data_IF_006099943477
#
_entry.id   IF_006099943477
#
_cell.length_a   1.000
_cell.length_b   1.000
_cell.length_c   1.000
_cell.angle_alpha   90.00
_cell.angle_beta   90.00
_cell.angle_gamma   90.00
#
_symmetry.space_group_name_H-M   'P 1'
#
loop_
_entity.id
_entity.type
_entity.pdbx_description
1 polymer ?
#
# COMPACT_ATOMS: atom_id res chain seq x y z
N UNK A 1 -45.14 -15.75 -4.31
CA UNK A 1 -45.07 -15.08 -5.67
C UNK A 1 -43.68 -14.34 -6.23
N UNK A 2 -42.51 -15.26 -6.85
CA UNK A 2 -41.40 -14.94 -7.09
C UNK A 2 -41.15 -14.55 -8.71
N UNK A 3 -41.90 -12.98 -8.64
CA UNK A 3 -41.54 -12.69 -10.31
C UNK A 3 -39.99 -13.00 -10.42
N UNK A 4 -39.53 -14.04 -11.42
CA UNK A 4 -38.34 -13.87 -12.31
C UNK A 4 -37.80 -12.99 -13.01
N UNK A 5 -37.96 -11.27 -12.52
CA UNK A 5 -37.28 -10.61 -12.68
C UNK A 5 -35.62 -11.09 -13.72
N UNK A 6 -35.58 -11.57 -14.86
CA UNK A 6 -34.60 -11.98 -15.67
C UNK A 6 -33.25 -10.69 -15.42
N UNK A 7 -32.47 -10.66 -14.49
CA UNK A 7 -31.05 -9.78 -14.54
C UNK A 7 -30.77 -9.38 -15.88
N UNK A 8 -31.13 -8.31 -16.41
CA UNK A 8 -30.57 -8.02 -17.92
C UNK A 8 -29.23 -7.21 -17.63
N UNK A 9 -27.71 -8.06 -17.29
CA UNK A 9 -27.03 -8.06 -16.96
C UNK A 9 -26.31 -6.69 -18.05
N UNK A 10 -26.72 -6.62 -18.94
CA UNK A 10 -26.17 -5.71 -20.04
C UNK A 10 -26.91 -4.32 -19.24
N UNK A 11 -28.32 -4.30 -19.22
CA UNK A 11 -28.74 -2.92 -18.76
C UNK A 11 -28.42 -2.33 -17.71
N UNK A 12 -28.15 -3.50 -16.71
CA UNK A 12 -27.62 -2.25 -15.16
C UNK A 12 -26.06 -2.05 -15.81
N UNK A 13 -25.36 -3.04 -16.23
CA UNK A 13 -24.33 -2.31 -17.22
C UNK A 13 -24.32 -1.46 -17.84
N UNK A 14 -25.05 -0.65 -18.58
CA UNK A 14 -25.08 0.62 -19.50
C UNK A 14 -25.92 1.55 -18.98
N UNK A 15 -26.92 1.16 -17.75
CA UNK A 15 -27.06 2.37 -16.39
C UNK A 15 -25.94 2.94 -15.92
N UNK A 16 -25.26 1.52 -15.72
CA UNK A 16 -23.52 2.50 -14.63
C UNK A 16 -22.60 2.66 -15.82
N UNK A 17 -22.20 2.98 -16.67
CA UNK A 17 -21.57 3.69 -17.35
C UNK A 17 -22.10 4.64 -18.02
N UNK A 18 -23.28 5.39 -18.15
CA UNK A 18 -24.23 5.66 -18.27
C UNK A 18 -24.09 7.27 -16.52
N UNK A 19 -23.77 6.71 -15.95
CA UNK A 19 -23.56 7.64 -14.56
C UNK A 19 -22.70 8.22 -14.44
N UNK A 20 -22.83 10.02 -14.80
CA UNK A 20 -21.63 10.95 -15.26
C UNK A 20 -21.03 10.88 -13.98
N UNK A 21 -21.16 10.82 -12.45
CA UNK A 21 -20.72 10.99 -11.18
C UNK A 21 -19.99 10.33 -11.14
N UNK A 22 -19.88 8.65 -11.60
CA UNK A 22 -19.63 7.69 -11.30
C UNK A 22 -17.98 7.47 -12.26
N UNK A 23 -18.13 7.76 -13.38
CA UNK A 23 -17.35 7.64 -14.17
C UNK A 23 -16.41 9.27 -14.06
N UNK A 24 -16.90 10.21 -13.59
CA UNK A 24 -16.17 11.71 -13.31
C UNK A 24 -15.02 11.24 -12.17
N UNK A 25 -15.66 10.71 -11.37
CA UNK A 25 -14.92 10.29 -9.86
C UNK A 25 -13.92 9.39 -10.18
N UNK A 26 -14.28 8.05 -10.17
CA UNK A 26 -13.42 7.12 -10.54
C UNK A 26 -12.19 7.26 -11.69
N UNK A 27 -12.53 8.07 -13.18
CA UNK A 27 -12.02 8.36 -13.69
C UNK A 27 -10.61 9.53 -13.65
N UNK A 28 -11.03 10.50 -12.57
CA UNK A 28 -10.32 11.43 -12.09
C UNK A 28 -9.21 10.47 -10.90
N UNK A 29 -9.68 9.70 -10.20
CA UNK A 29 -8.98 8.90 -9.43
C UNK A 29 -7.27 8.01 -9.94
N UNK A 30 -8.26 7.07 -11.49
CA UNK A 30 -7.72 6.73 -12.49
C UNK A 30 -6.56 7.34 -13.25
N UNK A 31 -6.85 8.44 -13.36
CA UNK A 31 -5.61 9.96 -14.25
C UNK A 31 -4.94 10.20 -12.96
N UNK A 32 -5.26 10.42 -11.58
CA UNK A 32 -4.03 10.78 -10.57
C UNK A 32 -2.78 9.43 -10.60
N UNK A 33 -3.69 8.55 -10.18
CA UNK A 33 -2.50 7.23 -10.43
C UNK A 33 -1.46 6.93 -11.55
N UNK A 34 -2.32 7.34 -12.70
CA UNK A 34 -1.61 7.35 -14.16
C UNK A 34 -0.23 8.15 -13.90
N UNK A 35 -0.56 9.39 -13.30
CA UNK A 35 0.11 10.92 -13.66
C UNK A 35 1.43 10.23 -12.16
N UNK A 36 0.41 9.57 -11.33
CA UNK A 36 1.31 9.10 -10.35
C UNK A 36 2.40 8.11 -10.53
N UNK A 37 2.06 7.01 -11.69
CA UNK A 37 2.85 6.27 -12.02
C UNK A 37 4.15 6.72 -13.20
N UNK A 38 3.40 7.40 -13.85
CA UNK A 38 4.49 8.04 -14.86
C UNK A 38 5.63 9.30 -14.22
N UNK A 39 4.81 9.75 -13.18
CA UNK A 39 6.46 10.42 -12.37
C UNK A 39 7.23 9.27 -11.62
N UNK A 40 6.75 8.46 -10.98
CA UNK A 40 7.16 7.30 -10.80
C UNK A 40 8.36 6.57 -11.90
N UNK A 41 8.07 6.58 -12.66
CA UNK A 41 8.81 6.03 -13.80
C UNK A 41 9.97 7.34 -14.16
N UNK A 42 9.61 8.07 -14.05
CA UNK A 42 10.54 9.64 -14.22
C UNK A 42 11.46 9.44 -13.01
N UNK A 43 11.22 9.17 -12.11
CA UNK A 43 11.80 9.70 -10.53
C UNK A 43 12.95 8.71 -11.03
N UNK A 44 12.13 7.45 -10.81
CA UNK A 44 13.26 6.12 -10.29
C UNK A 44 14.52 6.07 -11.09
N UNK A 45 14.64 6.10 -12.70
CA UNK A 45 15.98 6.39 -13.61
C UNK A 45 16.56 7.81 -13.25
N UNK A 46 16.00 8.91 -13.15
CA UNK A 46 16.99 9.93 -12.34
C UNK A 46 18.00 9.73 -10.87
N UNK A 47 17.12 9.06 -9.76
CA UNK A 47 17.69 8.77 -8.98
C UNK A 47 18.93 7.46 -9.11
N UNK A 48 18.65 6.33 -10.04
CA UNK A 48 19.62 5.37 -10.20
C UNK A 48 20.94 6.31 -11.09
N UNK A 49 20.45 7.08 -11.99
CA UNK A 49 21.80 8.05 -13.00
C UNK A 49 22.67 9.15 -11.49
N UNK A 50 21.78 9.29 -10.88
CA UNK A 50 22.31 10.57 -10.24
C UNK A 50 22.81 10.17 -9.11
N UNK A 51 22.42 9.07 -8.38
CA UNK A 51 22.93 8.57 -6.96
C UNK A 51 23.55 7.63 -7.30
N UNK A 52 24.84 7.13 -6.57
CA UNK A 52 25.16 5.52 -6.97
C UNK A 52 24.57 4.56 -6.36
N UNK A 53 24.78 3.30 -6.90
CA UNK A 53 23.96 2.15 -6.55
C UNK A 53 24.00 1.24 -4.97
N UNK A 54 24.93 1.71 -4.75
CA UNK A 54 25.12 1.43 -3.16
C UNK A 54 24.08 2.70 -2.00
N UNK A 55 24.28 3.37 -2.30
CA UNK A 55 23.65 4.71 -1.54
C UNK A 55 21.87 4.75 -2.27
N UNK A 56 21.66 4.19 -3.30
CA UNK A 56 20.12 3.58 -3.59
C UNK A 56 19.77 2.30 -2.77
N UNK A 57 20.51 1.83 -2.80
CA UNK A 57 20.58 0.24 -1.43
C UNK A 57 20.41 0.78 -0.71
N UNK A 58 21.20 2.02 0.11
CA UNK A 58 21.03 2.51 2.03
C UNK A 58 19.25 3.38 1.62
N UNK A 59 18.53 3.68 0.82
CA UNK A 59 17.36 4.58 0.74
C UNK A 59 16.25 2.92 0.75
N UNK A 60 16.99 1.90 0.20
CA UNK A 60 15.87 0.69 0.65
C UNK A 60 15.98 -0.22 1.34
N UNK A 61 17.26 -0.24 2.46
CA UNK A 61 16.94 -0.45 3.67
C UNK A 61 16.17 0.04 4.46
N UNK A 62 16.05 1.78 4.34
CA UNK A 62 15.36 2.40 5.17
C UNK A 62 13.74 2.14 5.27
N UNK A 63 13.54 2.23 3.56
CA UNK A 63 12.07 1.83 3.00
C UNK A 63 11.57 0.81 3.37
N UNK A 64 12.43 -0.17 3.57
CA UNK A 64 12.35 -1.89 4.08
C UNK A 64 11.81 -1.90 5.61
N UNK A 65 11.94 -0.79 6.39
CA UNK A 65 11.83 -0.59 8.06
C UNK A 65 10.71 0.04 8.49
N UNK A 66 10.38 1.45 7.25
CA UNK A 66 9.70 2.06 7.63
C UNK A 66 7.83 1.36 7.86
N UNK A 67 7.44 0.40 7.02
CA UNK A 67 6.58 -0.68 7.25
C UNK A 67 6.21 -0.74 8.97
N UNK A 68 7.60 -1.60 9.04
CA UNK A 68 7.68 -2.08 10.67
C UNK A 68 7.21 -1.22 11.59
N UNK A 69 7.84 0.00 11.17
CA UNK A 69 7.88 1.58 12.14
C UNK A 69 6.45 1.77 12.27
N UNK A 70 5.40 2.02 10.85
CA UNK A 70 4.47 2.01 11.02
C UNK A 70 3.23 1.79 11.73
N UNK A 71 3.58 0.21 12.11
CA UNK A 71 2.55 -0.62 12.92
C UNK A 71 2.65 0.21 14.31
N UNK A 72 3.58 0.49 15.00
CA UNK A 72 3.58 0.89 16.38
C UNK A 72 2.49 2.69 16.49
N UNK A 73 2.25 3.22 14.75
CA UNK A 73 1.47 4.49 14.33
C UNK A 73 -0.46 3.33 14.35
N UNK A 74 -0.43 2.53 14.93
CA UNK A 74 -2.21 2.48 14.91
C UNK A 74 -2.87 2.34 13.19
N UNK A 75 -2.03 2.19 12.53
CA UNK A 75 -2.60 1.95 10.88
C UNK A 75 -4.09 1.62 10.62
N UNK A 76 -4.06 0.61 11.46
CA UNK A 76 -5.95 0.18 10.92
C UNK A 76 -6.94 1.43 11.76
N UNK A 77 -6.63 2.51 12.68
CA UNK A 77 -7.53 3.71 12.53
C UNK A 77 -7.99 4.20 11.22
N UNK A 78 -6.99 4.23 10.22
CA UNK A 78 -7.08 4.78 9.12
C UNK A 78 -8.26 4.04 8.30
N UNK A 79 -8.67 2.26 8.55
CA UNK A 79 -10.03 1.65 8.23
C UNK A 79 -11.25 2.19 8.93
N UNK A 80 -11.13 2.21 10.31
CA UNK A 80 -12.21 2.74 10.80
C UNK A 80 -12.36 4.44 10.89
N UNK A 81 -11.39 5.14 10.73
CA UNK A 81 -12.27 6.07 10.44
C UNK A 81 -12.65 6.71 8.99
N UNK A 82 -12.36 6.00 8.18
CA UNK A 82 -13.00 5.92 6.97
C UNK A 82 -14.20 5.67 6.97
N UNK A 83 -14.69 4.54 7.62
CA UNK A 83 -15.59 3.76 8.05
C UNK A 83 -16.60 4.73 8.51
N UNK A 84 -16.47 5.38 9.61
CA UNK A 84 -17.16 5.85 10.32
C UNK A 84 -17.30 7.20 9.64
N UNK A 85 -16.40 8.38 9.15
CA UNK A 85 -16.67 9.22 8.48
C UNK A 85 -17.50 9.02 6.82
N UNK A 86 -17.73 8.17 6.40
CA UNK A 86 -18.25 7.07 5.67
C UNK A 86 -19.45 7.28 5.80
N UNK A 87 -19.79 6.97 7.09
CA UNK A 87 -21.61 7.78 7.45
C UNK A 87 -21.74 8.76 7.44
N UNK A 88 -21.25 9.52 7.63
CA UNK A 88 -21.24 11.52 7.95
C UNK A 88 -20.40 11.09 9.50
N UNK A 89 -19.61 10.41 9.86
CA UNK A 89 -19.57 10.69 11.76
C UNK A 89 -18.09 11.40 10.91
N UNK A 90 -17.71 13.07 10.78
CA UNK A 90 -16.77 13.20 10.21
C UNK A 90 -15.59 13.80 11.47
N UNK A 91 -15.85 13.72 12.95
CA UNK A 91 -15.09 13.77 13.81
C UNK A 91 -14.16 12.62 14.16
N UNK A 92 -14.57 11.71 13.57
CA UNK A 92 -13.72 10.44 13.49
C UNK A 92 -11.97 10.99 12.68
N UNK A 93 -12.25 11.41 12.42
CA UNK A 93 -10.75 12.43 11.60
C UNK A 93 -10.20 12.66 12.37
N UNK A 94 -10.32 13.54 13.29
CA UNK A 94 -9.95 14.38 14.69
C UNK A 94 -9.34 13.05 15.32
N UNK A 95 -9.98 12.39 16.16
CA UNK A 95 -9.56 11.46 16.81
C UNK A 95 -8.78 10.56 16.20
N UNK A 96 -8.92 10.36 14.93
CA UNK A 96 -7.88 9.06 14.52
C UNK A 96 -6.17 10.34 14.24
N UNK A 97 -6.07 10.97 13.57
CA UNK A 97 -5.52 12.07 13.94
C UNK A 97 -4.35 12.14 15.44
N UNK A 98 -5.04 12.48 16.12
CA UNK A 98 -4.62 12.52 17.64
C UNK A 98 -4.17 11.52 18.01
N UNK A 99 -4.63 9.90 17.78
CA UNK A 99 -3.79 8.69 18.50
C UNK A 99 -2.99 8.53 17.64
N UNK A 100 -2.87 8.37 15.86
CA UNK A 100 -1.56 8.60 14.64
C UNK A 100 -0.29 9.67 15.50
N UNK A 101 -0.93 10.54 15.31
CA UNK A 101 0.24 11.69 15.70
C UNK A 101 1.28 11.25 17.07
N UNK A 102 0.42 10.87 17.99
CA UNK A 102 0.74 10.38 19.59
C UNK A 102 1.69 9.51 19.70
N UNK A 103 1.19 7.99 18.60
CA UNK A 103 1.47 6.98 18.48
C UNK A 103 2.60 6.29 17.32
N UNK A 104 2.75 7.28 16.13
CA UNK A 104 4.00 7.69 15.46
C UNK A 104 5.26 8.57 15.96
N UNK A 105 4.97 9.36 17.50
CA UNK A 105 6.73 9.25 18.49
C UNK A 105 6.92 7.81 18.43
N UNK A 106 6.61 7.50 18.77
CA UNK A 106 6.98 5.47 19.26
C UNK A 106 7.79 5.03 17.93
N UNK A 107 7.11 5.85 16.85
CA UNK A 107 7.13 5.01 15.33
C UNK A 107 8.90 5.73 14.99
N UNK A 108 8.74 6.88 15.19
CA UNK A 108 10.17 7.66 15.36
C UNK A 108 11.18 7.49 16.07
N UNK A 109 10.80 7.25 17.36
CA UNK A 109 11.67 6.50 17.98
C UNK A 109 12.55 5.45 18.19
N UNK A 110 11.58 4.38 17.32
CA UNK A 110 12.68 3.08 16.85
C UNK A 110 13.55 3.46 15.65
N UNK A 111 13.20 4.16 15.09
CA UNK A 111 13.46 4.91 13.86
C UNK A 111 15.17 5.15 14.23
N UNK A 112 15.30 6.31 15.30
CA UNK A 112 16.41 7.14 16.13
C UNK A 112 16.99 5.95 16.57
N UNK A 113 16.17 5.11 17.68
CA UNK A 113 17.61 3.86 17.77
C UNK A 113 17.85 3.00 16.85
N UNK A 114 17.19 2.59 15.62
CA UNK A 114 17.90 2.63 14.07
C UNK A 114 19.31 3.43 13.73
N UNK A 115 19.13 4.68 13.75
CA UNK A 115 20.26 5.47 13.41
C UNK A 115 21.15 5.61 14.64
N UNK A 116 21.16 5.11 15.95
CA UNK A 116 22.41 4.84 16.93
C UNK A 116 22.78 3.29 16.72
N UNK A 117 22.04 2.45 16.34
CA UNK A 117 22.68 1.56 15.64
C UNK A 117 23.79 1.54 14.65
N UNK A 118 23.37 2.30 13.54
CA UNK A 118 24.04 2.29 12.45
C UNK A 118 25.09 3.60 12.35
N UNK A 119 25.15 4.43 13.49
CA UNK A 119 26.71 4.90 13.91
C UNK A 119 27.32 4.08 14.73
N UNK A 120 26.60 3.38 15.26
CA UNK A 120 27.92 2.38 16.11
C UNK A 120 28.39 1.41 15.47
N UNK A 121 27.95 0.77 14.12
CA UNK A 121 28.33 0.12 13.42
C UNK A 121 29.72 0.70 12.03
N UNK A 122 29.79 1.88 12.46
CA UNK A 122 30.65 3.18 11.25
C UNK A 122 29.36 3.25 9.97
N UNK A 123 28.37 3.20 10.21
CA UNK A 123 27.62 3.39 8.32
C UNK A 123 26.90 4.86 9.09
N UNK A 124 27.94 5.86 9.02
CA UNK A 124 27.94 7.25 9.28
C UNK A 124 26.53 7.54 8.41
N UNK A 125 25.91 7.44 6.72
CA UNK A 125 25.62 7.64 5.91
C UNK A 125 23.73 6.72 6.15
N UNK A 126 23.53 5.23 6.45
CA UNK A 126 22.75 5.10 6.73
C UNK A 126 22.13 5.82 8.15
N UNK A 127 22.94 5.79 8.71
CA UNK A 127 22.94 6.68 10.42
C UNK A 127 21.68 7.75 10.36
N UNK A 128 22.51 8.88 8.85
CA UNK A 128 21.86 10.04 8.86
C UNK A 128 20.08 9.86 8.64
N UNK A 129 20.07 8.95 7.53
CA UNK A 129 18.94 8.32 6.60
C UNK A 129 17.89 8.30 7.96
N UNK A 130 18.49 6.73 8.43
CA UNK A 130 17.11 6.31 10.03
C UNK A 130 16.79 7.94 11.04
N UNK A 131 17.98 8.72 10.93
CA UNK A 131 17.66 9.73 12.04
C UNK A 131 16.66 10.83 11.30
N UNK A 132 17.09 11.13 9.48
CA UNK A 132 15.53 11.79 9.24
C UNK A 132 14.57 10.99 9.28
N UNK A 133 14.41 10.02 9.07
CA UNK A 133 13.30 9.09 9.13
C UNK A 133 12.71 9.32 10.20
N UNK A 134 13.18 8.93 11.57
CA UNK A 134 12.79 9.13 12.43
C UNK A 134 12.32 10.82 13.15
N UNK A 135 13.04 11.84 12.53
CA UNK A 135 12.36 12.74 13.05
C UNK A 135 11.35 13.23 12.03
N UNK A 136 10.93 13.13 10.85
CA UNK A 136 10.16 13.23 10.26
C UNK A 136 8.71 12.37 9.90
N UNK A 137 8.87 11.41 10.74
CA UNK A 137 8.16 9.97 10.71
C UNK A 137 5.99 10.82 11.29
N UNK A 138 6.60 10.97 12.55
CA UNK A 138 5.78 11.65 13.00
C UNK A 138 4.43 12.11 12.33
N UNK A 139 4.83 13.07 11.16
CA UNK A 139 4.50 14.14 10.15
C UNK A 139 4.18 13.58 9.23
N UNK A 140 5.26 12.70 8.40
CA UNK A 140 4.61 12.02 7.18
C UNK A 140 3.94 10.78 7.75
N UNK A 141 4.25 10.12 8.39
CA UNK A 141 3.19 8.77 8.67
C UNK A 141 1.98 9.07 9.68
N UNK A 142 2.24 10.31 10.48
CA UNK A 142 0.51 10.77 11.24
C UNK A 142 -0.42 11.11 10.84
N UNK A 143 -0.01 12.00 9.10
CA UNK A 143 -0.62 13.00 8.99
C UNK A 143 -1.74 12.19 7.51
N UNK A 144 -1.18 11.15 7.15
CA UNK A 144 -1.68 10.60 6.08
C UNK A 144 -3.32 10.18 6.20
N UNK A 145 -3.90 9.89 7.32
CA UNK A 145 -4.75 10.40 7.77
C UNK A 145 -5.82 11.02 6.59
N UNK A 146 -5.53 12.05 5.99
CA UNK A 146 -5.69 12.92 5.71
C UNK A 146 -6.43 12.60 3.63
N UNK A 147 -5.94 11.55 3.11
CA UNK A 147 -6.06 10.87 1.92
C UNK A 147 -7.44 10.27 1.98
N UNK A 148 -7.36 9.62 3.49
CA UNK A 148 -8.22 8.81 3.93
C UNK A 148 -9.84 9.41 3.97
N UNK A 149 -9.60 10.80 4.84
CA UNK A 149 -10.41 11.90 5.18
C UNK A 149 -11.13 12.44 3.95
N UNK A 150 -10.14 12.60 2.61
CA UNK A 150 -10.87 13.20 1.45
C UNK A 150 -11.50 12.06 0.56
N UNK A 151 -11.08 10.67 0.96
CA UNK A 151 -11.73 9.29 -0.09
C UNK A 151 -12.82 8.98 0.61
N UNK A 152 -13.42 9.12 1.79
CA UNK A 152 -14.66 8.86 2.70
C UNK A 152 -15.76 10.01 2.38
N UNK A 153 -15.37 11.18 2.51
CA UNK A 153 -16.12 12.44 2.04
C UNK A 153 -16.87 12.67 0.49
N UNK A 154 -16.15 11.41 -0.44
CA UNK A 154 -15.92 11.67 -1.89
C UNK A 154 -15.84 12.63 -2.09
N UNK A 155 -14.81 13.55 -1.83
CA UNK A 155 -14.19 14.70 -2.15
C UNK A 155 -13.09 14.53 -3.81
N UNK A 156 -13.33 13.62 -4.39
CA UNK A 156 -12.07 13.11 -5.19
C UNK A 156 -11.28 14.28 -6.02
N UNK A 157 -11.89 15.57 -5.89
CA UNK A 157 -11.14 16.76 -6.56
C UNK A 157 -9.65 16.81 -5.94
N UNK A 158 -9.93 16.98 -4.58
CA UNK A 158 -8.96 17.12 -3.22
C UNK A 158 -8.21 16.48 -3.33
N UNK A 159 -8.84 14.95 -3.68
CA UNK A 159 -7.81 14.00 -2.99
C UNK A 159 -7.06 13.86 -4.56
N UNK A 160 -7.82 14.33 -5.71
CA UNK A 160 -6.88 14.31 -6.76
C UNK A 160 -5.36 14.76 -6.71
N UNK A 161 -5.87 16.24 -6.37
CA UNK A 161 -4.72 17.28 -6.44
C UNK A 161 -3.82 16.84 -5.20
N UNK A 162 -4.34 16.31 -3.86
CA UNK A 162 -3.29 15.42 -3.20
C UNK A 162 -2.51 14.73 -3.40
N UNK A 163 -2.68 13.79 -4.00
CA UNK A 163 -2.08 12.59 -4.62
C UNK A 163 -0.87 13.12 -6.05
N UNK A 164 -1.56 13.88 -6.68
CA UNK A 164 -0.78 14.74 -7.55
C UNK A 164 0.82 15.45 -6.58
N UNK A 165 0.25 16.25 -5.49
CA UNK A 165 1.28 17.26 -4.82
C UNK A 165 2.01 15.80 -4.10
N UNK A 166 1.63 15.07 -3.45
CA UNK A 166 2.69 13.76 -2.91
C UNK A 166 3.64 13.05 -3.89
N UNK A 167 3.00 13.05 -4.98
CA UNK A 167 4.16 12.64 -6.10
C UNK A 167 5.31 13.23 -6.74
N UNK A 168 4.66 14.97 -6.22
CA UNK A 168 6.00 16.15 -7.31
C UNK A 168 6.73 15.91 -5.43
N UNK A 169 6.21 15.79 -4.30
CA UNK A 169 7.40 15.84 -3.25
C UNK A 169 8.19 15.00 -3.28
N UNK A 170 7.77 14.20 -3.92
CA UNK A 170 9.11 12.95 -4.27
C UNK A 170 10.16 13.46 -5.12
N UNK A 171 9.94 14.21 -5.84
CA UNK A 171 11.00 15.23 -6.70
C UNK A 171 12.14 16.11 -5.84
N UNK A 172 11.48 16.57 -4.74
CA UNK A 172 11.97 17.66 -3.70
C UNK A 172 13.30 17.41 -3.64
N UNK A 173 13.90 16.20 -3.47
CA UNK A 173 15.12 15.76 -3.15
C UNK A 173 16.36 16.10 -4.77
N UNK A 174 15.54 16.39 -5.68
CA UNK A 174 16.53 16.86 -6.77
C UNK A 174 16.83 18.06 -6.81
N UNK A 175 16.12 19.05 -5.94
CA UNK A 175 16.51 20.62 -6.07
C UNK A 175 18.31 20.90 -5.79
N UNK A 176 18.09 20.50 -4.13
CA UNK A 176 19.54 20.24 -4.12
C UNK A 176 20.58 19.56 -4.57
N UNK A 177 20.25 18.67 -5.11
CA UNK A 177 21.10 18.13 -6.21
C UNK A 177 21.53 18.73 -7.37
N UNK A 178 20.78 19.63 -7.63
CA UNK A 178 21.37 20.61 -8.99
C UNK A 178 22.26 21.56 -8.18
N UNK A 179 22.33 22.18 -7.31
CA UNK A 179 23.56 22.81 -6.62
C UNK A 179 24.34 22.71 -6.07
N UNK A 180 25.02 21.23 -6.41
CA UNK A 180 26.05 20.57 -5.70
C UNK A 180 26.59 20.85 -4.53
N UNK A 181 26.06 21.38 -3.71
CA UNK A 181 26.21 22.24 -1.81
C UNK A 181 25.71 20.35 -1.58
N UNK A 182 26.65 20.13 -1.12
CA UNK A 182 26.39 18.54 -0.67
C UNK A 182 26.91 18.64 0.76
N UNK A 183 26.12 19.16 1.94
CA UNK A 183 26.48 19.42 3.27
C UNK A 183 26.92 18.02 4.01
N UNK A 184 26.43 17.11 3.59
CA UNK A 184 26.60 15.45 4.16
C UNK A 184 27.37 14.21 2.79
N UNK A 185 26.02 14.57 1.77
CA UNK A 185 26.07 13.17 1.11
C UNK A 185 24.97 13.71 0.24
N UNK A 186 24.89 13.12 -1.04
CA UNK A 186 24.32 13.40 -1.83
C UNK A 186 23.02 12.52 -1.46
N UNK A 187 23.39 11.47 -0.95
CA UNK A 187 22.00 10.25 -0.77
C UNK A 187 21.02 10.98 0.37
N UNK A 188 22.04 11.39 1.67
CA UNK A 188 21.39 12.26 2.72
C UNK A 188 20.34 13.62 2.37
N UNK A 189 21.19 14.63 1.59
CA UNK A 189 20.29 15.40 1.03
C UNK A 189 19.36 15.22 0.11
N UNK A 190 19.50 14.66 -0.78
CA UNK A 190 18.20 14.24 -1.03
C UNK A 190 17.12 13.40 -0.77
N UNK A 191 17.24 12.77 0.49
CA UNK A 191 16.08 11.52 1.39
C UNK A 191 15.79 12.50 2.01
N UNK A 192 16.91 13.46 2.70
CA UNK A 192 16.31 14.70 3.42
C UNK A 192 15.04 15.75 3.01
N UNK A 193 15.79 15.99 1.94
CA UNK A 193 14.64 17.28 1.09
C UNK A 193 13.20 16.53 0.95
N UNK A 194 13.38 15.36 0.30
CA UNK A 194 11.76 14.68 -0.28
C UNK A 194 11.29 14.03 1.21
N UNK A 195 11.73 13.55 2.50
CA UNK A 195 11.03 13.70 3.89
C UNK A 195 10.72 15.44 4.28
N UNK A 196 10.94 16.30 4.18
CA UNK A 196 10.60 17.62 4.30
C UNK A 196 9.80 18.20 3.50
N UNK A 197 9.82 17.84 2.00
CA UNK A 197 8.96 18.31 1.66
C UNK A 197 7.28 17.77 1.97
N UNK A 198 7.64 16.03 1.73
CA UNK A 198 6.61 15.22 1.99
C UNK A 198 5.79 16.30 3.29
N UNK A 199 6.77 16.02 4.95
CA UNK A 199 6.23 16.31 5.60
C UNK A 199 5.45 18.05 5.83
N UNK A 200 5.93 18.71 5.05
CA UNK A 200 5.31 20.34 4.69
C UNK A 200 3.94 19.91 4.26
N UNK A 201 3.90 19.22 3.10
CA UNK A 201 2.30 19.14 2.40
C UNK A 201 1.52 18.19 3.30
N UNK A 202 1.95 17.52 3.94
CA UNK A 202 1.09 16.71 5.11
C UNK A 202 0.59 17.77 6.23
N UNK A 203 1.59 18.20 6.47
CA UNK A 203 1.28 19.09 7.83
C UNK A 203 -0.38 20.31 7.45
N UNK A 204 0.16 20.90 5.71
CA UNK A 204 -0.63 22.18 5.62
C UNK A 204 -1.86 21.36 5.06
N UNK A 205 -2.14 20.25 4.82
CA UNK A 205 -2.96 19.46 3.93
C UNK A 205 -3.90 18.91 5.30
N UNK A 206 -3.07 18.60 6.31
CA UNK A 206 -3.68 18.41 7.72
C UNK A 206 -4.41 19.20 8.60
N UNK A 207 -3.76 20.45 8.49
CA UNK A 207 -4.44 22.02 9.01
C UNK A 207 -5.71 22.85 8.47
N UNK A 208 -5.74 22.11 7.20
CA UNK A 208 -6.91 22.45 5.84
C UNK A 208 -7.98 21.70 6.46
N UNK A 209 -7.87 20.39 6.31
CA UNK A 209 -8.75 19.44 6.84
C UNK A 209 -9.46 19.83 8.42
N UNK A 210 -8.42 19.77 9.15
CA UNK A 210 -8.85 20.05 10.52
C UNK A 210 -9.62 21.20 10.21
N UNK A 211 -9.06 22.80 10.17
CA UNK A 211 -9.84 23.58 9.51
C UNK A 211 -11.30 23.48 9.38
N UNK A 212 -11.01 23.05 7.81
CA UNK A 212 -12.73 22.66 7.36
C UNK A 212 -13.66 21.82 8.20
N UNK A 213 -13.24 21.07 9.17
CA UNK A 213 -14.21 19.96 9.85
C UNK A 213 -14.73 20.83 11.42
N UNK A 214 -13.74 21.73 11.48
CA UNK A 214 -14.11 22.82 12.59
C UNK A 214 -14.82 23.31 12.05
N UNK A 215 -15.22 24.13 11.01
CA UNK A 215 -16.06 25.87 10.12
C UNK A 215 -17.57 25.05 10.06
N UNK A 216 -17.22 23.83 9.73
CA UNK A 216 -18.67 22.34 10.02
C UNK A 216 -19.55 22.30 10.96
N UNK A 217 -18.83 22.65 11.81
CA UNK A 217 -19.52 22.61 13.18
C UNK A 217 -19.99 21.04 13.76
N UNK A 218 -19.31 20.03 13.03
CA UNK A 218 -19.31 18.83 13.05
C UNK A 218 -19.46 18.07 14.63
N UNK A 219 -20.78 17.36 15.38
CA UNK A 219 -20.85 16.85 15.91
C UNK A 219 -20.13 16.03 16.55
N UNK A 220 -19.33 16.61 18.01
CA UNK A 220 -18.40 15.40 18.34
C UNK A 220 -19.22 14.28 18.40
N UNK A 221 -18.21 12.91 18.16
CA UNK A 221 -18.33 11.91 18.39
C UNK A 221 -19.03 11.20 19.49
N UNK A 222 -19.76 10.52 19.70
CA UNK A 222 -19.93 9.90 21.60
C UNK A 222 -19.06 9.00 21.60
N UNK A 223 -18.93 8.98 23.34
CA UNK A 223 -18.12 8.50 24.02
C UNK A 223 -18.10 6.67 23.77
N UNK A 224 -19.20 6.43 23.13
CA UNK A 224 -19.63 4.94 22.96
C UNK A 224 -18.51 4.43 21.65
N UNK A 225 -19.47 5.59 20.76
CA UNK A 225 -18.88 5.23 19.01
C UNK A 225 -17.52 5.63 18.89
N UNK A 226 -16.76 6.45 19.71
CA UNK A 226 -15.51 6.84 19.98
C UNK A 226 -14.50 5.46 20.59
N UNK A 227 -15.12 4.53 21.50
CA UNK A 227 -14.69 3.92 21.81
C UNK A 227 -15.10 2.22 21.17
N UNK A 228 -15.69 2.22 20.26
CA UNK A 228 -15.93 0.98 19.39
C UNK A 228 -14.83 1.00 18.37
N UNK A 229 -15.37 2.53 17.55
CA UNK A 229 -14.06 2.77 16.59
C UNK A 229 -12.50 2.61 16.66
N UNK A 230 -12.39 3.00 18.14
CA UNK A 230 -10.69 2.88 18.80
C UNK A 230 -11.07 0.95 18.76
N UNK A 231 -11.78 0.46 19.35
CA UNK A 231 -11.67 -1.15 19.51
C UNK A 231 -11.19 -2.00 17.67
N UNK A 232 -12.63 -1.47 17.32
CA UNK A 232 -12.60 -1.65 15.67
C UNK A 232 -11.50 -1.42 14.92
N UNK A 233 -10.27 0.01 15.36
CA UNK A 233 -9.19 -0.05 14.67
C UNK A 233 -8.01 -0.75 15.46
N UNK A 234 -8.10 -1.16 16.28
CA UNK A 234 -7.28 -1.74 17.13
C UNK A 234 -6.88 -3.42 16.58
N UNK A 235 -8.20 -3.83 16.14
CA UNK A 235 -8.34 -5.00 15.72
C UNK A 235 -7.71 -5.36 13.78
N UNK A 236 -8.21 -3.98 13.11
CA UNK A 236 -7.82 -3.48 12.26
C UNK A 236 -5.87 -3.50 11.58
N UNK A 237 -6.16 -2.76 12.91
CA UNK A 237 -4.54 -3.02 13.09
C UNK A 237 -3.81 -4.32 13.08
N UNK A 238 -4.05 -4.94 13.82
CA UNK A 238 -3.52 -6.50 14.22
C UNK A 238 -3.17 -7.48 12.88
N UNK A 239 -4.82 -7.08 12.23
CA UNK A 239 -4.67 -7.51 10.70
C UNK A 239 -3.67 -6.93 10.09
N UNK A 240 -3.90 -5.76 10.35
CA UNK A 240 -2.27 -5.07 9.39
C UNK A 240 -0.98 -5.16 9.06
N UNK A 241 -0.74 -5.89 10.57
CA UNK A 241 0.40 -6.11 11.27
C UNK A 241 0.51 -7.64 10.82
N UNK A 242 -0.05 -8.46 10.59
CA UNK A 242 -0.10 -10.01 9.65
C UNK A 242 0.02 -9.57 8.72
N UNK A 243 -0.06 -8.55 7.73
CA UNK A 243 0.02 -8.25 6.31
C UNK A 243 1.18 -7.94 6.31
N UNK A 244 1.65 -7.20 7.18
CA UNK A 244 2.74 -6.14 7.05
C UNK A 244 4.38 -6.96 7.35
N UNK A 245 4.25 -8.07 8.08
CA UNK A 245 5.32 -9.49 8.02
C UNK A 245 5.21 -9.90 7.13
N UNK A 246 4.05 -10.32 6.81
CA UNK A 246 4.05 -11.18 5.51
C UNK A 246 4.25 -10.69 3.68
N UNK A 247 4.07 -9.31 4.11
CA UNK A 247 4.44 -8.68 3.13
C UNK A 247 5.64 -7.59 2.93
N UNK A 248 6.62 -7.52 3.71
CA UNK A 248 7.64 -6.29 3.69
C UNK A 248 8.57 -7.30 4.40
N UNK A 249 8.58 -8.76 5.03
CA UNK A 249 9.83 -9.47 5.52
C UNK A 249 10.87 -10.04 4.49
N UNK A 250 10.77 -9.96 3.48
CA UNK A 250 11.38 -10.24 2.25
C UNK A 250 12.56 -9.35 1.82
N UNK A 251 11.96 -8.16 1.52
CA UNK A 251 12.54 -6.65 1.82
C UNK A 251 13.66 -6.40 2.94
N UNK A 252 12.82 -6.64 4.27
CA UNK A 252 13.75 -6.27 5.28
C UNK A 252 15.27 -7.49 5.47
N UNK A 253 14.72 -8.57 4.98
CA UNK A 253 15.59 -9.81 4.45
C UNK A 253 16.69 -9.54 4.23
N UNK A 254 16.28 -8.75 2.66
CA UNK A 254 17.44 -8.57 1.72
C UNK A 254 18.31 -7.51 2.14
N UNK A 255 17.60 -6.76 3.09
CA UNK A 255 18.35 -5.37 3.28
C UNK A 255 19.35 -5.81 4.82
N UNK A 256 18.82 -6.43 5.40
CA UNK A 256 19.32 -6.85 6.57
C UNK A 256 20.99 -7.96 6.13
N UNK A 257 20.22 -8.63 5.51
CA UNK A 257 21.51 -9.83 5.39
C UNK A 257 22.40 -9.83 4.29
N UNK A 258 21.79 -8.61 2.76
CA UNK A 258 22.84 -9.02 1.34
C UNK A 258 23.38 -7.55 1.51
N UNK A 259 24.28 -7.36 0.28
CA UNK A 259 25.09 -5.91 0.38
C UNK A 259 24.39 -5.30 -0.55
N UNK A 260 24.41 -4.15 -0.12
CA UNK A 260 23.47 -2.71 -0.41
C UNK A 260 23.07 -2.62 -1.96
N UNK A 261 23.80 -3.24 -2.97
CA UNK A 261 23.98 -3.15 -3.93
C UNK A 261 22.67 -4.28 -4.81
N UNK A 262 22.64 -5.36 -3.79
CA UNK A 262 21.48 -6.06 -4.37
C UNK A 262 20.28 -5.52 -3.74
N UNK A 263 20.41 -4.98 -2.63
CA UNK A 263 19.27 -4.38 -1.95
C UNK A 263 18.79 -2.96 -2.79
N UNK A 264 19.47 -2.28 -3.80
CA UNK A 264 19.53 -1.27 -4.68
C UNK A 264 18.28 -2.45 -5.42
N UNK A 265 19.04 -3.63 -6.45
CA UNK A 265 18.23 -4.11 -7.50
C UNK A 265 16.75 -5.06 -7.39
N UNK A 266 16.84 -5.18 -5.83
CA UNK A 266 15.24 -5.68 -5.11
C UNK A 266 14.63 -4.42 -4.81
N UNK A 267 15.11 -3.47 -4.31
CA UNK A 267 13.91 -2.14 -4.67
C UNK A 267 13.67 -1.66 -6.01
N UNK A 268 14.07 -1.44 -6.88
CA UNK A 268 13.57 -1.21 -8.24
C UNK A 268 12.57 -2.22 -8.78
N UNK A 269 12.96 -3.63 -8.14
CA UNK A 269 12.04 -4.99 -9.07
C UNK A 269 10.72 -4.48 -7.68
N UNK A 270 10.43 -4.14 -6.58
CA UNK A 270 10.18 -3.74 -5.50
C UNK A 270 9.03 -2.85 -6.17
N UNK A 271 9.42 -1.31 -6.21
CA UNK A 271 8.99 0.03 -7.03
C UNK A 271 8.10 -0.65 -8.09
N UNK A 272 8.68 -1.67 -9.05
CA UNK A 272 7.25 -2.25 -10.28
C UNK A 272 6.17 -2.90 -9.40
N UNK A 273 6.82 -3.61 -8.52
CA UNK A 273 5.73 -4.87 -8.05
C UNK A 273 4.67 -3.99 -7.51
N UNK A 274 5.00 -2.58 -6.36
CA UNK A 274 4.16 -2.13 -5.92
C UNK A 274 3.11 -1.27 -6.66
N UNK A 275 3.79 -0.90 -7.50
CA UNK A 275 3.06 0.26 -8.78
C UNK A 275 2.09 -1.25 -9.43
N UNK A 276 2.62 -2.19 -10.16
CA UNK A 276 1.23 -3.17 -10.13
C UNK A 276 0.14 -3.51 -8.96
N UNK A 277 0.53 -3.72 -8.14
CA UNK A 277 -0.39 -3.67 -6.46
C UNK A 277 -1.35 -2.91 -6.64
N UNK A 278 -1.10 -1.51 -6.92
CA UNK A 278 -1.84 0.03 -6.83
C UNK A 278 -2.71 -0.18 -7.68
N UNK A 279 -2.98 -0.95 -9.26
CA UNK A 279 -3.72 -1.30 -9.79
C UNK A 279 -5.29 -1.89 -9.29
N UNK A 280 -4.60 -3.13 -8.65
CA UNK A 280 -5.54 -3.44 -7.31
C UNK A 280 -6.14 -3.02 -6.40
N UNK A 281 -5.71 -2.27 -5.84
CA UNK A 281 -5.82 -1.52 -4.99
C UNK A 281 -7.34 -0.22 -5.34
N UNK A 282 -6.93 0.33 -6.53
CA UNK A 282 -7.44 1.05 -7.57
C UNK A 282 -8.98 0.21 -7.69
N UNK A 283 -9.05 -0.74 -8.27
CA UNK A 283 -9.95 -1.80 -8.46
C UNK A 283 -10.79 -1.73 -7.36
N UNK A 284 -10.16 -2.24 -6.13
CA UNK A 284 -10.89 -2.40 -4.68
C UNK A 284 -11.85 -1.14 -4.31
N UNK A 285 -10.60 -0.28 -4.33
CA UNK A 285 -11.77 1.08 -3.95
C UNK A 285 -13.04 1.55 -4.57
N UNK A 286 -12.56 1.06 -5.76
CA UNK A 286 -13.90 1.70 -6.44
C UNK A 286 -15.07 0.69 -6.51
N UNK A 287 -14.62 -0.56 -6.33
CA UNK A 287 -15.50 -1.74 -6.28
C UNK A 287 -16.58 -1.90 -4.93
N UNK A 288 -15.73 -1.73 -3.95
CA UNK A 288 -16.13 -1.73 -2.53
C UNK A 288 -17.26 -1.40 -1.61
N UNK A 289 -17.86 0.02 -2.41
CA UNK A 289 -18.72 0.43 -1.81
C UNK A 289 -20.30 -0.34 -2.39
N UNK A 290 -19.96 -0.59 -3.52
CA UNK A 290 -20.89 -1.27 -4.61
C UNK A 290 -21.02 -3.01 -4.00
N UNK A 291 -20.44 -3.08 -4.22
CA UNK A 291 -20.19 -5.06 -3.26
C UNK A 291 -20.89 -5.16 -2.21
N UNK A 292 -20.85 -4.74 -0.98
CA UNK A 292 -21.31 -4.59 0.01
C UNK A 292 -22.95 -4.25 0.14
N UNK A 293 -23.56 -3.90 -0.72
CA UNK A 293 -24.87 -3.33 -1.24
C UNK A 293 -25.46 -4.93 -1.83
N UNK A 294 -25.01 -5.89 -2.32
CA UNK A 294 -25.95 -6.64 -2.81
C UNK A 294 -26.24 -7.79 -1.75
N UNK A 295 -27.43 -8.91 -2.19
CA UNK A 295 -27.37 -9.99 -1.82
C UNK A 295 -26.30 -10.96 -1.84
N UNK A 296 -26.05 -11.66 -0.72
CA UNK A 296 -24.75 -12.83 -0.64
C UNK A 296 -24.94 -13.75 -1.69
N UNK A 297 -26.01 -14.02 -2.42
CA UNK A 297 -26.29 -15.44 -3.33
C UNK A 297 -25.73 -14.39 -4.35
N UNK A 298 -25.74 -13.36 -4.35
CA UNK A 298 -25.34 -12.22 -5.86
C UNK A 298 -24.01 -12.18 -5.87
N UNK A 299 -23.88 -11.74 -4.30
CA UNK A 299 -21.76 -11.33 -4.19
C UNK A 299 -21.15 -12.78 -4.74
N UNK A 300 -21.36 -14.10 -4.07
CA UNK A 300 -20.92 -15.29 -4.58
C UNK A 300 -20.86 -15.93 -5.73
N UNK A 301 -22.02 -15.02 -6.68
CA UNK A 301 -21.68 -15.36 -8.47
C UNK A 301 -20.84 -14.30 -8.85
N UNK A 302 -21.23 -13.26 -8.84
CA UNK A 302 -20.17 -12.20 -9.07
C UNK A 302 -18.39 -12.21 -8.79
N UNK A 303 -18.36 -12.59 -7.49
CA UNK A 303 -17.13 -13.03 -6.90
C UNK A 303 -16.26 -14.45 -8.46
N UNK A 304 -16.99 -15.01 -8.53
CA UNK A 304 -16.77 -16.52 -9.55
C UNK A 304 -16.26 -15.57 -10.86
N UNK A 305 -17.52 -14.99 -11.18
CA UNK A 305 -17.16 -14.43 -12.43
C UNK A 305 -16.80 -13.36 -13.02
N UNK A 306 -16.47 -12.31 -12.04
CA UNK A 306 -16.03 -10.93 -12.06
C UNK A 306 -13.91 -11.16 -11.78
N UNK A 307 -14.30 -12.57 -10.35
CA UNK A 307 -12.87 -12.95 -10.67
C UNK A 307 -12.09 -13.24 -11.45
N UNK A 308 -12.76 -14.56 -12.11
CA UNK A 308 -11.94 -15.31 -13.09
C UNK A 308 -11.46 -13.68 -14.51
N UNK A 309 -12.37 -13.27 -14.70
CA UNK A 309 -12.30 -12.64 -15.39
C UNK A 309 -10.95 -11.36 -15.10
N UNK A 310 -11.27 -10.40 -13.74
CA UNK A 310 -9.83 -9.80 -13.18
C UNK A 310 -8.95 -10.35 -13.31
N UNK A 311 -9.23 -11.65 -13.15
CA UNK A 311 -7.53 -12.74 -12.82
C UNK A 311 -6.80 -12.99 -14.30
N UNK A 312 -7.11 -12.96 -14.85
CA UNK A 312 -7.22 -13.29 -16.55
C UNK A 312 -6.45 -11.68 -17.16
N UNK A 313 -7.33 -10.77 -16.66
CA UNK A 313 -6.94 -9.70 -17.19
C UNK A 313 -6.04 -8.70 -16.15
N UNK A 314 -5.42 -9.48 -15.05
CA UNK A 314 -4.08 -8.99 -14.37
C UNK A 314 -2.98 -10.39 -15.03
N UNK A 315 -3.19 -11.04 -15.13
CA UNK A 315 -2.25 -12.37 -16.04
C UNK A 315 -1.80 -11.85 -17.04
N UNK A 316 -2.42 -11.12 -18.06
CA UNK A 316 -2.56 -10.56 -19.04
C UNK A 316 -1.43 -8.97 -19.20
N UNK A 317 -2.15 -8.49 -17.84
CA UNK A 317 -1.38 -6.99 -17.56
C UNK A 317 0.13 -7.68 -16.99
N UNK A 318 0.04 -8.72 -16.12
CA UNK A 318 1.36 -9.12 -15.69
C UNK A 318 3.11 -9.17 -16.73
N UNK A 319 1.73 -10.07 -17.70
CA UNK A 319 3.17 -10.69 -18.73
C UNK A 319 3.30 -9.29 -19.42
N UNK A 320 2.49 -8.60 -20.08
CA UNK A 320 2.91 -7.40 -20.72
C UNK A 320 3.72 -6.38 -20.01
N UNK A 321 3.42 -6.39 -18.44
CA UNK A 321 4.35 -4.97 -17.72
C UNK A 321 5.87 -5.82 -17.59
N UNK A 322 5.58 -7.37 -17.12
CA UNK A 322 7.28 -7.97 -17.39
C UNK A 322 8.05 -7.88 -18.91
N UNK A 323 7.25 -8.13 -19.68
CA UNK A 323 7.70 -7.94 -21.83
C UNK A 323 8.52 -6.62 -21.90
N UNK A 324 7.57 -5.43 -21.48
CA UNK A 324 7.80 -4.03 -21.43
C UNK A 324 8.85 -3.71 -20.31
N UNK A 325 8.81 -4.38 -19.23
CA UNK A 325 10.19 -3.89 -18.45
C UNK A 325 11.44 -4.48 -18.92
N UNK A 326 11.54 -5.65 -19.44
CA UNK A 326 12.66 -6.38 -19.84
C UNK A 326 13.39 -5.08 -20.98
N UNK A 327 12.52 -4.76 -21.97
CA UNK A 327 12.61 -3.35 -22.76
C UNK A 327 12.66 -2.59 -22.14
N UNK A 328 12.46 -2.19 -21.05
CA UNK A 328 12.66 -0.62 -20.92
C UNK A 328 13.70 -0.36 -19.96
N UNK A 329 14.09 -1.05 -19.14
CA UNK A 329 14.85 -1.09 -18.54
C UNK A 329 16.03 -1.06 -18.63
N UNK A 330 16.73 -1.97 -19.67
CA UNK A 330 17.74 -1.32 -20.04
C UNK A 330 18.40 -0.24 -20.90
N UNK A 331 16.85 0.58 -21.40
CA UNK A 331 17.49 1.73 -22.05
C UNK A 331 17.02 3.08 -21.06
N UNK A 332 16.83 3.34 -20.01
CA UNK A 332 16.05 3.67 -19.07
C UNK A 332 17.08 3.61 -17.64
N UNK A 333 17.78 2.45 -17.19
CA UNK A 333 18.39 2.14 -15.93
C UNK A 333 19.55 2.19 -16.45
N UNK A 334 21.29 2.51 -15.52
CA UNK A 334 22.08 2.02 -16.26
C UNK A 334 22.08 0.56 -15.59
N UNK A 335 23.26 0.15 -16.46
CA UNK A 335 23.44 -1.36 -16.93
C UNK A 335 23.65 -2.08 -15.43
N UNK A 336 23.69 -1.48 -14.56
CA UNK A 336 24.16 -2.43 -13.53
C UNK A 336 23.01 -2.83 -12.76
N UNK A 337 21.62 -2.38 -13.22
CA UNK A 337 20.95 -2.76 -12.46
C UNK A 337 19.87 -3.84 -13.53
N UNK A 338 20.58 -4.71 -14.47
CA UNK A 338 20.42 -5.86 -15.36
C UNK A 338 19.80 -6.56 -13.96
N UNK A 339 20.48 -6.73 -12.83
CA UNK A 339 19.63 -8.02 -12.03
C UNK A 339 18.68 -7.82 -11.38
N UNK A 340 18.24 -6.54 -11.41
CA UNK A 340 16.75 -6.43 -11.11
C UNK A 340 15.26 -7.10 -11.39
N UNK A 341 15.64 -7.24 -13.07
CA UNK A 341 14.87 -7.80 -13.84
C UNK A 341 14.00 -9.21 -13.17
N UNK A 342 15.50 -9.88 -12.49
CA UNK A 342 14.71 -11.35 -12.75
C UNK A 342 13.90 -11.70 -10.95
N UNK A 343 14.39 -10.28 -10.14
CA UNK A 343 13.29 -10.25 -8.99
C UNK A 343 11.80 -9.48 -9.23
N UNK A 344 11.97 -8.59 -10.44
CA UNK A 344 10.90 -8.31 -10.61
C UNK A 344 9.93 -9.23 -11.18
N UNK A 345 10.35 -10.02 -11.90
CA UNK A 345 9.63 -11.07 -12.64
C UNK A 345 8.82 -12.07 -11.58
N UNK A 346 9.63 -12.56 -10.73
CA UNK A 346 9.23 -13.01 -9.67
C UNK A 346 7.52 -12.29 -8.60
N UNK A 347 8.16 -10.63 -8.95
CA UNK A 347 7.42 -9.97 -7.86
C UNK A 347 6.12 -10.29 -8.49
N UNK A 348 6.37 -9.78 -9.42
CA UNK A 348 5.06 -9.49 -10.80
C UNK A 348 4.12 -10.48 -10.82
N UNK A 349 5.05 -12.09 -10.88
CA UNK A 349 4.02 -12.87 -10.75
C UNK A 349 3.56 -13.11 -9.13
N UNK A 350 4.27 -13.13 -8.25
CA UNK A 350 3.98 -12.92 -7.34
C UNK A 350 2.31 -11.81 -6.92
N UNK A 351 2.37 -11.27 -6.97
CA UNK A 351 0.46 -10.05 -7.20
C UNK A 351 -0.53 -10.13 -8.44
N UNK A 352 0.14 -11.25 -9.58
CA UNK A 352 -0.93 -12.05 -10.01
C UNK A 352 -1.41 -13.14 -9.45
N UNK A 353 -0.80 -13.97 -8.77
CA UNK A 353 -1.16 -15.05 -8.12
C UNK A 353 -1.53 -14.69 -6.60
N UNK A 354 -1.55 -13.85 -6.30
CA UNK A 354 -2.49 -13.07 -5.13
C UNK A 354 -3.81 -12.95 -5.42
N UNK A 355 -4.08 -12.57 -6.41
CA UNK A 355 -5.79 -11.89 -6.33
C UNK A 355 -6.47 -12.72 -6.91
N UNK A 356 -6.52 -14.23 -6.65
CA UNK A 356 -7.96 -15.02 -5.79
C UNK A 356 -8.04 -15.10 -5.11
N UNK A 357 -7.12 -14.82 -3.86
CA UNK A 357 -7.48 -14.53 -2.85
C UNK A 357 -7.84 -13.18 -2.28
N UNK A 358 -6.97 -12.08 -3.03
CA UNK A 358 -7.54 -10.85 -2.90
C UNK A 358 -9.12 -10.93 -2.83
N UNK A 359 -9.76 -11.84 -3.69
CA UNK A 359 -11.20 -11.35 -3.92
C UNK A 359 -11.83 -11.99 -2.50
N UNK A 360 -10.82 -13.06 -2.54
CA UNK A 360 -11.57 -14.30 -1.07
C UNK A 360 -11.74 -13.07 0.03
N UNK A 361 -10.33 -12.30 0.31
CA UNK A 361 -10.65 -11.58 1.43
C UNK A 361 -11.76 -10.30 1.40
N UNK A 362 -11.78 -9.68 -0.11
CA UNK A 362 -12.83 -8.95 -0.42
C UNK A 362 -14.18 -9.22 0.13
N UNK A 363 -14.50 -10.67 -0.23
CA UNK A 363 -15.86 -11.15 -0.22
C UNK A 363 -15.68 -11.65 1.68
N UNK A 364 -14.79 -11.72 2.19
CA UNK A 364 -15.06 -11.89 3.77
C UNK A 364 -14.81 -10.57 4.57
N UNK A 365 -14.19 -9.52 3.92
CA UNK A 365 -14.30 -8.11 4.53
C UNK A 365 -15.77 -7.58 4.35
N UNK A 366 -16.41 -7.46 3.33
CA UNK A 366 -17.75 -7.37 3.24
C UNK A 366 -19.02 -7.67 3.94
N UNK A 367 -18.79 -9.04 4.34
CA UNK A 367 -19.46 -10.01 5.32
C UNK A 367 -18.91 -10.10 6.52
N UNK A 368 -17.94 -8.99 6.77
CA UNK A 368 -17.17 -8.47 8.47
C UNK A 368 -16.71 -10.23 9.06
N UNK A 369 -16.75 -11.04 7.92
CA UNK A 369 -16.40 -12.54 8.67
C UNK A 369 -14.64 -11.83 9.41
N UNK A 370 -14.11 -11.92 10.44
CA UNK A 370 -13.38 -11.39 11.23
C UNK A 370 -12.12 -12.82 11.37
N UNK A 371 -12.76 -13.46 11.69
CA UNK A 371 -12.28 -15.31 11.66
C UNK A 371 -11.51 -15.55 10.23
N UNK A 372 -12.66 -15.54 9.32
CA UNK A 372 -11.76 -16.15 8.10
C UNK A 372 -10.67 -15.29 7.30
N UNK A 373 -10.90 -14.02 7.61
CA UNK A 373 -9.65 -12.85 7.38
C UNK A 373 -8.49 -13.64 8.09
N UNK A 374 -8.70 -13.38 9.26
CA UNK A 374 -7.41 -14.21 9.77
C UNK A 374 -6.44 -14.90 9.66
N UNK A 375 -7.22 -16.48 9.55
CA UNK A 375 -7.35 -17.58 9.06
C UNK A 375 -6.05 -17.34 7.49
N UNK A 376 -7.03 -17.05 6.70
CA UNK A 376 -5.96 -16.55 5.49
C UNK A 376 -4.78 -15.43 5.71
N UNK A 377 -4.67 -14.83 6.13
CA UNK A 377 -3.59 -13.75 6.45
C UNK A 377 -2.36 -14.20 7.47
N UNK A 378 -2.85 -15.29 8.37
CA UNK A 378 -2.03 -15.97 9.44
C UNK A 378 -1.21 -17.01 8.48
N UNK A 379 -1.72 -17.48 7.96
CA UNK A 379 -1.34 -18.98 7.38
C UNK A 379 -0.05 -18.62 6.59
N UNK A 380 -1.04 -17.46 5.49
CA UNK A 380 0.50 -16.96 4.44
C UNK A 380 1.54 -16.19 5.37
N UNK A 381 1.15 -15.37 6.35
CA UNK A 381 1.96 -14.41 6.74
C UNK A 381 3.33 -15.66 7.55
N UNK A 382 2.93 -16.56 8.40
CA UNK A 382 3.53 -17.88 8.74
C UNK A 382 4.49 -18.39 7.44
N UNK A 383 3.94 -18.63 6.08
CA UNK A 383 4.90 -18.54 5.17
C UNK A 383 5.61 -17.44 4.73
N UNK A 384 5.02 -16.31 4.54
CA UNK A 384 5.25 -14.87 4.07
C UNK A 384 6.45 -14.77 4.93
N UNK A 385 7.22 -15.28 6.21
CA UNK A 385 8.42 -14.95 7.30
C UNK A 385 9.23 -16.15 7.03
N UNK A 386 8.50 -17.34 7.44
CA UNK A 386 9.48 -18.84 7.20
C UNK A 386 10.10 -18.67 5.32
N UNK A 387 9.57 -18.80 4.38
CA UNK A 387 10.33 -19.19 3.55
C UNK A 387 10.95 -18.41 2.87
N UNK A 388 10.75 -16.20 2.68
CA UNK A 388 11.73 -16.06 2.37
C UNK A 388 13.57 -16.06 3.30
N UNK A 389 13.11 -16.04 4.87
CA UNK A 389 14.13 -16.40 5.92
C UNK A 389 14.89 -17.49 5.41
N UNK A 390 14.60 -18.40 5.19
CA UNK A 390 15.04 -19.88 4.78
C UNK A 390 15.75 -19.95 3.55
N UNK A 391 14.84 -18.99 2.26
CA UNK A 391 15.27 -19.28 1.27
C UNK A 391 16.54 -17.92 0.68
N UNK A 392 16.28 -17.03 1.35
CA UNK A 392 17.83 -15.72 1.35
C UNK A 392 18.80 -16.01 1.66
N UNK A 393 19.01 -17.27 2.65
CA UNK A 393 19.91 -17.91 2.90
C UNK A 393 20.94 -18.29 1.82
N UNK A 394 19.85 -19.28 0.94
CA UNK A 394 20.64 -20.62 0.14
C UNK A 394 20.30 -19.65 -1.24
N UNK A 395 19.61 -18.99 -1.85
CA UNK A 395 19.26 -18.36 -3.16
C UNK A 395 19.65 -16.48 -3.30
N UNK A 396 19.58 -16.21 -2.19
CA UNK A 396 19.59 -14.53 -2.06
C UNK A 396 18.71 -13.53 -2.11
N UNK A 397 18.56 -12.86 -2.90
CA UNK A 397 17.35 -12.16 -3.16
C UNK A 397 16.64 -12.83 -3.85
N UNK A 398 16.74 -13.55 -5.12
CA UNK A 398 15.80 -14.50 -5.51
C UNK A 398 15.03 -15.56 -4.45
N UNK A 399 15.38 -15.73 -3.59
CA UNK A 399 15.08 -16.53 -2.73
C UNK A 399 13.88 -16.12 -1.92
N UNK A 400 14.21 -14.33 -1.36
CA UNK A 400 13.38 -13.70 -0.98
C UNK A 400 11.76 -13.40 -1.75
N UNK A 401 12.17 -13.68 -3.03
CA UNK A 401 11.30 -13.07 -3.85
C UNK A 401 10.17 -14.61 -4.18
N UNK A 402 11.21 -15.23 -3.96
CA UNK A 402 10.38 -16.71 -3.86
C UNK A 402 9.70 -17.52 -3.18
N UNK A 403 10.11 -16.98 -1.99
CA UNK A 403 9.22 -17.34 -0.66
C UNK A 403 7.89 -16.06 -0.79
N UNK A 404 8.49 -15.17 -0.84
CA UNK A 404 6.95 -14.40 -0.94
C UNK A 404 6.01 -14.54 -2.43
N UNK A 405 6.37 -15.27 -3.25
CA UNK A 405 5.51 -15.60 -4.32
C UNK A 405 4.71 -16.89 -3.53
N UNK A 406 5.47 -17.61 -3.06
CA UNK A 406 4.72 -19.01 -2.04
C UNK A 406 4.20 -18.47 -0.72
N UNK A 407 4.30 -17.40 -0.46
CA UNK A 407 3.13 -16.44 0.36
C UNK A 407 1.89 -16.20 -0.21
N UNK A 408 1.88 -15.71 -1.55
CA UNK A 408 0.70 -15.25 -1.91
C UNK A 408 0.08 -16.16 -2.83
N UNK A 409 0.59 -17.58 -2.89
CA UNK A 409 0.42 -18.96 -3.39
C UNK A 409 -0.75 -19.53 -2.35
N UNK A 410 -0.62 -19.63 -1.46
CA UNK A 410 -0.63 -20.05 -0.13
C UNK A 410 -2.19 -19.17 0.60
N UNK A 411 -2.25 -17.75 0.36
CA UNK A 411 -2.91 -16.69 0.00
C UNK A 411 -4.00 -16.71 -0.91
N UNK A 412 -3.94 -17.32 -2.13
CA UNK A 412 -5.20 -17.45 -2.73
C UNK A 412 -5.52 -18.82 -2.47
N UNK A 413 -4.93 -19.97 -2.30
CA UNK A 413 -5.33 -21.21 -2.23
C UNK A 413 -6.15 -21.09 -1.07
N UNK A 414 -6.29 -20.89 0.13
CA UNK A 414 -6.72 -20.41 1.47
C UNK A 414 -7.75 -20.31 1.43
N UNK A 415 -7.74 -18.61 0.43
CA UNK A 415 -8.93 -17.82 0.13
C UNK A 415 -9.93 -18.61 -0.39
N UNK A 416 -9.59 -19.26 -1.88
CA UNK A 416 -10.64 -20.19 -2.35
C UNK A 416 -11.21 -21.06 -2.28
N UNK A 417 -10.35 -22.27 -1.00
CA UNK A 417 -11.08 -23.23 0.11
C UNK A 417 -12.16 -22.82 0.86
N UNK A 418 -11.55 -21.29 1.61
CA UNK A 418 -12.68 -20.60 2.60
C UNK A 418 -13.95 -20.62 1.50
N UNK A 419 -13.98 -20.08 0.47
CA UNK A 419 -15.05 -19.09 -0.23
C UNK A 419 -15.80 -20.70 -0.57
N UNK A 420 -15.21 -21.53 -1.03
CA UNK A 420 -15.76 -22.56 -1.76
C UNK A 420 -16.93 -23.61 -0.26
N UNK A 421 -16.36 -23.42 0.80
CA UNK A 421 -16.89 -23.99 2.01
C UNK A 421 -18.20 -23.45 2.38
N UNK A 422 -18.13 -21.92 2.63
CA UNK A 422 -19.09 -20.95 2.73
C UNK A 422 -20.03 -21.15 1.58
N UNK A 423 -19.98 -21.15 0.37
CA UNK A 423 -21.04 -21.14 -0.58
C UNK A 423 -21.45 -22.81 -0.65
N UNK A 424 -21.04 -23.83 -0.02
CA UNK A 424 -21.83 -24.95 0.10
C UNK A 424 -22.75 -24.95 1.32
N UNK A 425 -22.10 -24.20 2.70
CA UNK A 425 -22.73 -24.07 3.41
C UNK A 425 -24.21 -22.94 3.16
N UNK A 426 -24.20 -21.96 2.27
CA UNK A 426 -25.26 -21.33 2.09
C UNK A 426 -26.19 -21.57 1.30
N UNK A 427 -26.16 -22.70 0.70
CA UNK A 427 -26.71 -23.95 -0.71
C UNK A 427 -27.65 -24.23 0.41
N UNK A 428 -26.89 -24.98 1.79
CA UNK A 428 -27.92 -26.02 2.39
C UNK A 428 -28.60 -25.54 3.15
N UNK A 429 -28.67 -24.01 3.85
CA UNK A 429 -29.69 -23.22 4.47
C UNK A 429 -30.77 -22.51 3.78
N UNK A 430 -30.47 -22.48 2.70
CA UNK A 430 -31.90 -21.92 1.63
C UNK A 430 -32.53 -22.98 0.87
#
# INVERSE_FOLDING_TARGET
MTTNQSFNLRQAIWSRLNNKGFLQNSGLLLLANMIVIGLGLIRTPAITWFIPKDQVGMIGVVASWLPFARLLSYPGLDFASYHYMSKGESWAFVINLRYRIKWSLLSGALLLVGAVYWLQRGETMLAWIFLISGLFFPATNGLTATAGALGSREQYKDLFWYRIFESITDFAGFIPLLFSNWWLSQVVTFYGANQLATAIMLIVYGIWIWKQLHDENTPVLSADDEREMLRYGKHQTALNTISILQTRTDAFLVGALLPLTTMADYSIALMVYEQFKRLWNIYVTVRYPRLVRLPIVRQQQRFFLEGCLVWVGFIMMGVFISALAHWLIPIILPAEYASSLGYMDILIATAVITIPGGFAELYFRMQQDEKKQYYMRVLSAIVGVIAPALFVIRWGAYGAAAGRLIAGLILSIAGIWLFTVEVKRTKITN
#
